data_IF_531111183841
#
_entry.id   IF_531111183841
#
_cell.length_a   1.000
_cell.length_b   1.000
_cell.length_c   1.000
_cell.angle_alpha   90.00
_cell.angle_beta   90.00
_cell.angle_gamma   90.00
#
_symmetry.space_group_name_H-M   'P 1'
#
loop_
_entity.id
_entity.type
_entity.pdbx_description
1 polymer ?
#
# COMPACT_ATOMS: atom_id res chain seq x y z
N UNK A 1 12.39 -8.92 -5.15
CA UNK A 1 11.65 -7.53 -4.63
C UNK A 1 12.18 -7.03 -3.26
N UNK A 2 13.00 -6.34 -2.59
CA UNK A 2 13.51 -6.53 -1.15
C UNK A 2 12.47 -4.63 -0.65
N UNK A 3 12.98 -4.50 0.37
CA UNK A 3 12.22 -3.19 1.55
C UNK A 3 12.63 -1.81 0.63
N UNK A 4 13.68 -1.93 0.43
CA UNK A 4 14.08 -0.65 -0.13
C UNK A 4 14.00 -0.28 -1.19
N UNK A 5 13.99 -1.75 -2.11
CA UNK A 5 13.44 -1.64 -4.00
C UNK A 5 11.82 -1.25 -4.00
N UNK A 6 10.79 -1.18 -3.14
CA UNK A 6 9.57 -1.08 -2.46
C UNK A 6 9.01 0.14 -2.40
N UNK A 7 10.30 0.75 -1.36
CA UNK A 7 10.03 1.98 -1.05
C UNK A 7 10.42 3.08 -2.22
N UNK A 8 11.51 3.01 -3.03
CA UNK A 8 12.00 3.19 -4.03
C UNK A 8 10.66 3.47 -4.90
N UNK A 9 10.18 1.97 -5.46
CA UNK A 9 9.13 2.08 -6.31
C UNK A 9 7.87 2.97 -6.29
N UNK A 10 7.56 2.85 -4.69
CA UNK A 10 6.85 4.34 -4.43
C UNK A 10 6.85 5.87 -4.23
N UNK A 11 8.31 5.82 -4.28
CA UNK A 11 8.87 7.04 -4.44
C UNK A 11 8.83 7.68 -5.62
N UNK A 12 9.00 6.51 -7.01
CA UNK A 12 9.18 6.46 -8.48
C UNK A 12 7.78 6.68 -8.94
N UNK A 13 6.67 6.01 -8.54
CA UNK A 13 5.58 6.10 -8.87
C UNK A 13 4.14 6.76 -8.25
N UNK A 14 4.64 7.26 -7.06
CA UNK A 14 3.79 8.16 -6.36
C UNK A 14 2.90 7.05 -5.72
N UNK A 15 1.27 7.41 -5.90
CA UNK A 15 0.53 6.52 -4.74
C UNK A 15 -0.07 5.02 -5.77
N UNK A 16 0.06 4.23 -5.13
CA UNK A 16 0.17 2.52 -6.25
C UNK A 16 -1.03 1.77 -5.24
N UNK A 17 -1.48 1.41 -5.73
CA UNK A 17 -2.51 -0.02 -5.42
C UNK A 17 -1.93 -1.74 -4.89
N UNK A 18 -1.98 -1.95 -3.79
CA UNK A 18 -1.69 -3.06 -3.47
C UNK A 18 -2.17 -4.25 -4.73
N UNK A 19 -2.64 -4.40 -5.43
CA UNK A 19 -2.68 -5.01 -6.87
C UNK A 19 -1.98 -4.76 -7.44
N UNK A 20 -1.49 -3.30 -8.12
CA UNK A 20 -0.22 -2.95 -9.01
C UNK A 20 1.11 -3.43 -8.27
N UNK A 21 1.22 -3.06 -6.68
CA UNK A 21 2.58 -3.58 -6.58
C UNK A 21 2.88 -5.14 -6.23
N UNK A 22 1.82 -5.96 -6.44
CA UNK A 22 1.94 -7.57 -6.52
C UNK A 22 1.99 -7.59 -8.08
N UNK A 23 1.82 -6.70 -8.76
CA UNK A 23 1.77 -7.20 -10.33
C UNK A 23 3.48 -7.04 -10.68
N UNK A 24 3.54 -5.75 -10.19
CA UNK A 24 5.03 -5.31 -10.32
C UNK A 24 6.30 -6.04 -9.69
N UNK A 25 5.71 -6.73 -8.09
CA UNK A 25 6.83 -7.12 -7.29
C UNK A 25 6.94 -8.27 -7.62
N UNK A 26 6.14 -9.41 -8.21
CA UNK A 26 6.44 -10.78 -8.39
C UNK A 26 6.03 -11.62 -6.48
N UNK A 27 5.84 -10.67 -5.83
CA UNK A 27 5.94 -11.48 -4.55
C UNK A 27 4.40 -11.99 -4.25
N UNK A 28 4.12 -12.76 -3.54
CA UNK A 28 2.97 -13.45 -2.82
C UNK A 28 2.51 -12.23 -1.54
N UNK A 29 1.53 -12.72 -1.91
CA UNK A 29 0.34 -11.35 -0.83
C UNK A 29 0.98 -11.32 0.35
N UNK A 30 1.26 -12.54 1.52
CA UNK A 30 1.77 -12.44 2.19
C UNK A 30 2.80 -11.37 2.96
N UNK A 31 4.02 -11.84 2.09
CA UNK A 31 5.41 -11.30 1.84
C UNK A 31 5.11 -9.67 1.53
N UNK A 32 4.53 -9.35 0.34
CA UNK A 32 3.73 -7.79 0.04
C UNK A 32 3.17 -7.02 1.29
N UNK A 33 2.84 -7.47 1.87
CA UNK A 33 2.00 -6.92 3.03
C UNK A 33 3.11 -6.82 4.13
N UNK A 34 3.75 -8.00 4.69
CA UNK A 34 4.62 -7.92 5.80
C UNK A 34 5.88 -6.71 5.49
N UNK A 35 6.44 -6.32 3.83
CA UNK A 35 6.98 -5.26 3.72
C UNK A 35 5.96 -4.21 3.38
N UNK A 36 5.23 -4.24 3.13
CA UNK A 36 4.42 -2.83 3.17
C UNK A 36 4.07 -2.24 5.16
N UNK A 37 4.19 -3.25 5.97
CA UNK A 37 3.99 -2.88 7.33
C UNK A 37 5.00 -2.36 7.81
N UNK A 38 5.87 -3.31 7.51
CA UNK A 38 7.58 -2.96 8.02
C UNK A 38 7.55 -1.53 7.68
N UNK A 39 7.41 -0.96 6.54
CA UNK A 39 7.32 0.42 6.13
C UNK A 39 6.41 1.75 6.42
N UNK A 40 5.29 1.35 6.55
CA UNK A 40 4.66 1.83 7.63
C UNK A 40 5.06 2.08 9.17
N UNK A 41 5.71 1.14 9.79
CA UNK A 41 6.29 1.04 11.64
C UNK A 41 7.73 2.32 11.06
N UNK A 42 7.77 2.23 9.93
CA UNK A 42 9.23 2.88 9.97
C UNK A 42 8.63 4.46 9.27
N UNK A 43 7.29 5.11 9.60
CA UNK A 43 6.93 6.15 8.86
C UNK A 43 7.72 6.94 7.88
N UNK A 44 7.78 5.24 6.81
CA UNK A 44 8.34 5.61 5.15
C UNK A 44 7.21 5.53 3.96
N UNK A 45 5.93 5.34 4.58
CA UNK A 45 4.80 4.93 3.69
C UNK A 45 3.50 4.91 4.22
N UNK A 46 2.61 5.49 3.82
CA UNK A 46 0.96 5.82 4.32
C UNK A 46 -0.44 4.69 3.68
N UNK A 47 -0.39 3.87 3.99
CA UNK A 47 -1.93 3.52 3.27
C UNK A 47 -3.33 4.64 3.56
N UNK A 48 -3.26 4.89 2.25
CA UNK A 48 -4.76 5.62 2.02
C UNK A 48 -6.03 4.78 1.79
N UNK A 49 -6.41 5.22 2.81
CA UNK A 49 -8.25 4.70 2.29
C UNK A 49 -8.83 4.92 0.99
N UNK A 50 -9.46 3.90 0.37
CA UNK A 50 -9.95 4.63 -0.51
C UNK A 50 -11.48 4.90 0.27
N UNK A 51 -11.45 5.71 -0.51
CA UNK A 51 -12.53 6.69 0.17
C UNK A 51 -13.74 6.25 -0.09
N UNK A 52 -14.61 4.93 1.17
CA UNK A 52 -15.79 4.73 1.26
C UNK A 52 -16.28 6.28 1.65
N UNK A 53 -17.06 6.95 0.65
CA UNK A 53 -17.81 7.87 0.70
C UNK A 53 -18.96 7.28 1.80
N UNK A 54 -18.91 8.46 2.68
CA UNK A 54 -19.93 8.65 3.54
C UNK A 54 -20.98 7.04 4.17
N UNK A 55 -20.16 6.57 5.30
CA UNK A 55 -20.89 5.46 6.59
C UNK A 55 -20.99 4.06 6.11
N UNK A 56 -19.81 3.67 5.59
CA UNK A 56 -19.66 2.22 4.87
C UNK A 56 -18.94 0.72 5.08
N UNK A 57 -17.59 1.33 5.60
CA UNK A 57 -16.43 0.44 6.11
C UNK A 57 -16.69 -0.19 6.72
N UNK A 58 -17.80 -0.75 7.71
CA UNK A 58 -18.08 -2.18 8.85
C UNK A 58 -18.29 -3.21 7.95
N UNK A 59 -16.99 -3.94 8.02
CA UNK A 59 -17.34 -5.29 7.49
C UNK A 59 -16.61 -5.93 6.26
N UNK A 60 -15.37 -5.92 5.83
CA UNK A 60 -15.61 -7.39 4.44
C UNK A 60 -16.29 -8.30 4.92
N UNK A 61 -17.29 -8.56 3.82
CA UNK A 61 -17.89 -9.51 3.38
C UNK A 61 -17.25 -10.46 2.52
N UNK A 62 -17.20 -11.70 2.83
CA UNK A 62 -16.35 -12.70 2.30
C UNK A 62 -16.54 -12.80 0.46
N UNK A 63 -17.35 -12.19 0.76
CA UNK A 63 -18.45 -12.18 -1.09
C UNK A 63 -17.81 -10.86 -1.77
N UNK A 64 -17.88 -9.44 -0.90
CA UNK A 64 -17.30 -8.56 -1.59
C UNK A 64 -15.96 -7.75 -1.19
N UNK A 65 -14.89 -8.20 -1.67
CA UNK A 65 -13.53 -7.88 -1.90
C UNK A 65 -13.44 -6.55 -1.05
N UNK A 66 -12.55 -6.48 -0.08
CA UNK A 66 -11.80 -5.79 0.47
C UNK A 66 -11.39 -4.14 -0.03
N UNK A 67 -12.33 -3.43 0.04
CA UNK A 67 -12.10 -1.79 -0.71
C UNK A 67 -10.54 -1.55 -1.16
N UNK A 68 -10.10 -1.25 -2.48
CA UNK A 68 -8.45 -1.67 -2.57
C UNK A 68 -7.65 -0.83 -2.18
N UNK A 69 -7.00 -1.22 -1.46
CA UNK A 69 -5.43 -0.04 -0.68
C UNK A 69 -4.50 0.48 -0.97
N UNK A 70 -4.69 1.84 -1.43
CA UNK A 70 -3.21 2.27 -2.10
C UNK A 70 -2.33 2.88 -0.99
N UNK A 71 -0.87 2.84 -1.40
CA UNK A 71 -0.04 3.35 -0.22
C UNK A 71 0.63 3.91 -1.00
N UNK A 72 1.52 4.81 -0.37
CA UNK A 72 2.03 6.44 -0.83
C UNK A 72 3.00 6.27 -0.20
N UNK A 73 4.13 6.33 -0.32
CA UNK A 73 5.98 7.14 0.22
C UNK A 73 5.48 8.62 0.51
N UNK A 74 5.97 8.81 1.85
CA UNK A 74 6.12 9.86 2.32
C UNK A 74 7.22 10.60 1.67
N UNK A 75 7.14 11.42 0.96
CA UNK A 75 8.01 12.28 0.08
C UNK A 75 8.78 12.77 1.22
N UNK A 76 10.46 12.26 1.38
CA UNK A 76 11.16 13.75 1.72
C UNK A 76 10.82 14.28 0.82
N UNK A 77 10.07 15.83 1.87
CA UNK A 77 9.63 16.91 1.02
C UNK A 77 11.00 17.99 1.38
N UNK A 78 11.56 18.23 0.30
CA UNK A 78 12.50 19.05 0.48
C UNK A 78 12.17 20.60 1.12
N UNK A 79 12.73 20.33 2.11
CA UNK A 79 12.89 22.23 2.82
C UNK A 79 13.91 22.93 2.43
#
# INVERSE_FOLDING_TARGET
MTLIELYHTLCLHGTMSQAELLRLSRLSPPTLAALLGQLERMGKIEQLAADCGTGGCQRCDISAGCAPRYYRAHSASKT
#
